data_IF_308538977624
#
_entry.id   IF_308538977624
#
_cell.length_a   1.000
_cell.length_b   1.000
_cell.length_c   1.000
_cell.angle_alpha   90.00
_cell.angle_beta   90.00
_cell.angle_gamma   90.00
#
_symmetry.space_group_name_H-M   'P 1'
#
loop_
_entity.id
_entity.type
_entity.pdbx_description
1 polymer ?
#
# COMPACT_ATOMS: atom_id res chain seq x y z
N UNK A 1 22.03 -34.08 3.52
CA UNK A 1 23.74 -34.53 3.14
C UNK A 1 23.74 -33.19 2.84
N UNK A 2 24.06 -32.63 1.40
CA UNK A 2 24.07 -31.73 0.82
C UNK A 2 25.04 -30.10 1.67
N UNK A 3 23.66 -30.41 2.31
CA UNK A 3 24.29 -28.61 3.59
C UNK A 3 25.00 -29.04 4.26
N UNK A 4 25.46 -30.00 4.79
CA UNK A 4 26.73 -30.11 5.40
C UNK A 4 27.56 -30.55 4.96
N UNK A 5 27.83 -31.01 3.59
CA UNK A 5 29.07 -30.89 2.33
C UNK A 5 29.27 -29.37 1.90
N UNK A 6 28.22 -28.79 1.72
CA UNK A 6 28.00 -27.14 1.05
C UNK A 6 28.65 -26.68 2.38
N UNK A 7 28.71 -26.86 3.23
CA UNK A 7 28.55 -25.76 4.61
C UNK A 7 30.07 -25.60 4.83
N UNK A 8 30.14 -23.93 4.52
CA UNK A 8 31.27 -23.56 5.10
C UNK A 8 31.30 -22.95 6.57
N UNK A 9 32.07 -23.13 7.51
CA UNK A 9 32.15 -22.42 8.30
C UNK A 9 33.04 -21.78 8.90
N UNK A 10 33.49 -21.21 7.83
CA UNK A 10 34.49 -19.88 7.69
C UNK A 10 34.02 -18.62 7.79
N UNK A 11 32.66 -19.03 6.64
CA UNK A 11 31.88 -17.54 6.46
C UNK A 11 31.77 -17.11 7.63
N UNK A 12 31.54 -15.84 7.64
CA UNK A 12 30.90 -15.14 9.40
C UNK A 12 29.87 -14.27 8.47
N UNK A 13 28.98 -14.07 9.49
CA UNK A 13 27.75 -13.40 8.84
C UNK A 13 27.35 -11.62 9.27
N UNK A 14 27.49 -11.07 8.43
CA UNK A 14 27.14 -9.77 8.69
C UNK A 14 26.38 -9.00 8.34
N UNK A 15 26.04 -8.53 9.71
CA UNK A 15 24.42 -7.46 9.55
C UNK A 15 24.33 -6.97 8.28
N UNK A 16 22.72 -6.08 7.47
CA UNK A 16 22.93 -5.67 6.12
C UNK A 16 22.57 -4.28 6.77
N UNK A 17 23.18 -3.73 7.95
CA UNK A 17 23.18 -2.02 8.18
C UNK A 17 24.02 -1.32 7.44
N UNK A 18 24.52 -1.68 6.35
CA UNK A 18 24.98 -0.80 5.41
C UNK A 18 23.98 -0.69 4.01
N UNK A 19 23.19 -2.06 4.16
CA UNK A 19 22.34 -1.60 2.92
C UNK A 19 21.33 -0.64 2.63
N UNK A 20 20.63 0.10 1.87
CA UNK A 20 19.85 0.57 2.08
C UNK A 20 18.47 0.15 2.02
N UNK A 21 17.70 1.36 2.85
CA UNK A 21 16.82 0.93 3.57
C UNK A 21 15.84 0.32 2.85
N UNK A 22 15.26 1.17 0.88
CA UNK A 22 14.43 0.85 0.25
C UNK A 22 14.91 0.64 -0.48
N UNK A 23 14.44 -0.35 -2.04
CA UNK A 23 15.02 -1.22 -2.90
C UNK A 23 14.24 -1.16 -3.64
N UNK A 24 13.97 -1.05 -4.88
CA UNK A 24 13.41 -1.43 -6.35
C UNK A 24 14.18 -2.67 -7.36
N UNK A 25 13.80 -3.47 -7.26
CA UNK A 25 14.04 -4.68 -7.66
C UNK A 25 13.50 -4.62 -9.51
N UNK A 26 13.90 -3.82 -10.30
CA UNK A 26 13.24 -3.22 -11.48
C UNK A 26 13.04 -4.54 -12.26
N UNK A 27 13.76 -5.40 -12.46
CA UNK A 27 13.79 -7.38 -12.95
C UNK A 27 12.79 -8.04 -12.79
N UNK A 28 11.80 -7.97 -11.69
CA UNK A 28 10.78 -8.46 -11.56
C UNK A 28 9.52 -7.54 -10.79
N UNK A 29 10.04 -6.00 -11.05
CA UNK A 29 8.86 -5.25 -10.39
C UNK A 29 8.34 -5.28 -9.03
N UNK A 30 9.02 -5.42 -8.21
CA UNK A 30 8.56 -5.62 -6.73
C UNK A 30 9.83 -4.10 -5.80
N UNK A 31 8.89 -3.39 -4.66
CA UNK A 31 9.68 -2.74 -4.10
C UNK A 31 9.36 -2.92 -2.81
N UNK A 32 10.84 -2.55 -1.75
CA UNK A 32 10.67 -3.36 -0.20
C UNK A 32 11.13 -1.88 0.17
N UNK A 33 10.54 -1.15 1.08
CA UNK A 33 10.62 -0.15 1.43
C UNK A 33 10.66 -0.19 3.36
N UNK A 34 11.89 -0.39 4.16
CA UNK A 34 12.59 -0.63 5.71
C UNK A 34 12.52 0.36 6.50
N UNK A 35 12.17 0.31 7.85
CA UNK A 35 12.92 0.94 8.16
C UNK A 35 14.20 0.86 9.19
N UNK A 36 14.15 -0.48 9.93
CA UNK A 36 15.43 -1.44 10.05
C UNK A 36 15.55 -2.39 9.40
N UNK A 37 16.89 -2.58 8.92
CA UNK A 37 16.70 -3.80 8.23
C UNK A 37 18.24 -5.20 9.25
N UNK A 38 18.27 -4.51 10.12
CA UNK A 38 19.03 -5.34 11.85
C UNK A 38 18.00 -5.70 12.55
N UNK A 39 16.97 -5.44 12.88
CA UNK A 39 16.08 -5.25 13.98
C UNK A 39 14.54 -5.40 13.66
N UNK A 40 14.23 -6.37 13.77
CA UNK A 40 12.45 -6.74 13.34
C UNK A 40 11.37 -6.03 14.15
N UNK A 41 12.17 -6.76 15.68
CA UNK A 41 10.96 -5.58 16.52
C UNK A 41 11.18 -4.05 16.34
N UNK A 42 11.82 -3.33 15.61
CA UNK A 42 11.91 -2.23 15.13
C UNK A 42 12.00 -1.98 13.82
N UNK A 43 11.69 -2.67 12.68
CA UNK A 43 11.06 -2.58 12.00
C UNK A 43 9.95 -1.94 11.22
N UNK A 44 9.68 -1.12 10.49
CA UNK A 44 8.44 -0.72 9.81
C UNK A 44 8.32 -0.62 8.01
N UNK A 45 8.30 -2.73 7.87
CA UNK A 45 8.38 -2.80 6.12
C UNK A 45 7.11 -2.77 5.61
N UNK A 46 6.70 -1.96 4.36
CA UNK A 46 5.99 -2.02 3.33
C UNK A 46 6.54 -2.83 1.99
N UNK A 47 6.38 -3.67 1.63
CA UNK A 47 6.69 -4.34 0.33
C UNK A 47 4.88 -4.10 -0.74
N UNK A 48 5.69 -3.75 -2.16
CA UNK A 48 4.38 -3.51 -2.90
C UNK A 48 4.84 -4.62 -4.91
N UNK A 49 4.27 -4.98 -5.30
CA UNK A 49 4.60 -5.85 -6.34
C UNK A 49 3.91 -5.16 -7.64
N UNK A 50 4.82 -4.61 -8.52
CA UNK A 50 4.10 -4.57 -10.09
C UNK A 50 5.05 -5.29 -11.05
N UNK A 51 4.35 -6.12 -11.70
CA UNK A 51 5.67 -6.92 -12.13
C UNK A 51 5.42 -6.75 -13.86
N UNK A 52 6.46 -6.91 -14.57
CA UNK A 52 6.28 -7.26 -16.11
C UNK A 52 5.85 -8.55 -16.25
N UNK A 53 6.09 -9.30 -15.48
CA UNK A 53 6.17 -10.65 -15.96
C UNK A 53 4.34 -11.10 -15.94
N UNK A 54 3.33 -10.69 -15.56
CA UNK A 54 2.37 -10.78 -14.99
C UNK A 54 2.20 -12.22 -14.32
N UNK A 55 0.37 -12.21 -14.29
CA UNK A 55 0.48 -13.25 -13.40
C UNK A 55 0.74 -15.23 -13.96
N UNK A 56 2.02 -15.45 -14.21
CA UNK A 56 2.52 -16.66 -14.59
C UNK A 56 2.84 -17.41 -13.47
N UNK A 57 2.20 -18.71 -13.77
CA UNK A 57 2.56 -19.93 -13.18
C UNK A 57 1.89 -19.34 -11.57
N UNK A 58 3.35 -19.97 -10.71
CA UNK A 58 3.22 -19.34 -9.34
C UNK A 58 2.91 -17.89 -9.06
N UNK A 59 2.77 -16.89 -9.90
CA UNK A 59 2.37 -15.49 -10.00
C UNK A 59 0.84 -15.61 -9.85
N UNK A 60 1.01 -14.24 -8.91
CA UNK A 60 -0.58 -14.11 -8.43
C UNK A 60 -1.19 -12.85 -8.87
N UNK A 61 -2.39 -12.83 -9.35
CA UNK A 61 -2.82 -11.26 -9.45
C UNK A 61 -3.15 -10.06 -8.83
N UNK A 62 -2.06 -9.86 -8.30
CA UNK A 62 -1.43 -8.94 -6.91
C UNK A 62 -0.61 -7.89 -7.75
N UNK A 63 -0.95 -7.36 -8.93
CA UNK A 63 -0.04 -6.17 -9.13
C UNK A 63 -0.58 -5.11 -8.82
N UNK A 64 0.11 -3.79 -8.40
CA UNK A 64 0.06 -2.80 -7.02
C UNK A 64 -0.72 -3.05 -5.72
N UNK A 65 -0.44 -4.37 -5.56
CA UNK A 65 -1.00 -5.22 -4.15
C UNK A 65 0.11 -4.98 -3.10
N UNK A 66 -0.04 -4.25 -1.85
CA UNK A 66 1.24 -4.43 -0.81
C UNK A 66 0.78 -5.72 0.18
N UNK A 67 1.59 -5.44 1.07
CA UNK A 67 2.07 -5.98 2.32
C UNK A 67 2.61 -5.14 3.47
N UNK A 68 2.02 -4.68 4.76
CA UNK A 68 3.19 -4.19 5.64
C UNK A 68 2.72 -4.86 6.83
N UNK A 69 3.89 -5.02 7.38
CA UNK A 69 4.41 -5.58 8.26
C UNK A 69 5.05 -4.36 9.63
N UNK A 70 5.21 -4.20 10.99
CA UNK A 70 5.28 -3.11 11.29
C UNK A 70 5.92 -4.12 13.31
N UNK A 71 6.72 -3.75 13.68
CA UNK A 71 7.61 -4.30 15.26
C UNK A 71 6.76 -5.43 15.30
N UNK A 72 8.12 -6.79 14.71
CA UNK A 72 7.59 -8.10 14.58
C UNK A 72 6.22 -8.82 14.25
N UNK A 73 5.15 -7.36 13.46
CA UNK A 73 3.47 -7.82 13.53
C UNK A 73 3.41 -7.90 12.27
N UNK A 74 2.40 -9.11 11.80
CA UNK A 74 1.82 -9.17 10.51
C UNK A 74 0.64 -8.14 10.63
N UNK A 75 0.45 -7.02 9.86
CA UNK A 75 -0.93 -5.76 10.23
C UNK A 75 -1.51 -5.77 8.58
N UNK A 76 -1.10 -5.74 7.26
CA UNK A 76 -1.63 -5.95 6.34
C UNK A 76 -0.89 -7.08 5.43
N UNK A 77 -2.34 -8.39 5.36
CA UNK A 77 -1.40 -9.42 5.07
C UNK A 77 -1.98 -9.50 3.50
N UNK A 78 -1.17 -10.21 2.62
CA UNK A 78 -2.43 -11.23 1.61
C UNK A 78 -2.51 -12.53 2.48
N UNK A 79 -4.17 -12.48 2.28
CA UNK A 79 -5.33 -13.69 2.76
C UNK A 79 -5.32 -14.81 1.53
N UNK A 80 -5.12 -15.74 2.31
CA UNK A 80 -5.67 -17.11 1.88
C UNK A 80 -4.38 -17.74 2.06
N UNK A 81 -4.90 -19.18 2.01
CA UNK A 81 -3.73 -20.41 2.18
C UNK A 81 -3.21 -21.31 0.96
N UNK A 82 -1.96 -21.89 0.60
CA UNK A 82 -2.31 -22.58 -0.20
C UNK A 82 -2.17 -24.47 0.32
N UNK A 83 -3.12 -24.94 0.16
CA UNK A 83 -3.42 -26.38 0.25
C UNK A 83 -2.69 -27.00 -0.95
N UNK A 84 -3.39 -26.55 -2.07
CA UNK A 84 -2.64 -27.23 -3.23
C UNK A 84 -2.31 -26.42 -4.51
N UNK A 85 -1.81 -26.43 -5.42
CA UNK A 85 -1.69 -25.97 -6.62
C UNK A 85 -3.01 -26.11 -7.84
N UNK A 86 -3.63 -25.23 -8.20
CA UNK A 86 -4.77 -25.14 -9.05
C UNK A 86 -6.01 -25.94 -8.15
N UNK A 87 -6.07 -25.95 -6.25
CA UNK A 87 -7.27 -26.54 -6.48
C UNK A 87 -7.92 -25.06 -5.84
N UNK A 88 -9.45 -25.40 -5.63
CA UNK A 88 -10.48 -24.29 -5.54
C UNK A 88 -10.05 -22.93 -5.08
N UNK A 89 -9.84 -22.99 -4.10
CA UNK A 89 -9.29 -22.24 -2.97
C UNK A 89 -8.16 -21.24 -3.46
N UNK A 90 -6.95 -21.93 -3.89
CA UNK A 90 -6.17 -21.34 -4.18
C UNK A 90 -6.39 -20.51 -6.08
N UNK A 91 -7.29 -20.88 -6.45
CA UNK A 91 -7.47 -20.63 -8.13
C UNK A 91 -8.30 -19.28 -7.41
N UNK A 92 -9.66 -19.38 -6.82
CA UNK A 92 -10.38 -18.33 -6.95
C UNK A 92 -10.63 -17.38 -5.62
N UNK A 93 -9.40 -17.78 -4.63
CA UNK A 93 -9.26 -16.98 -3.53
C UNK A 93 -7.70 -16.48 -3.90
N UNK A 94 -6.43 -17.38 -3.06
CA UNK A 94 -4.92 -16.73 -3.12
C UNK A 94 -4.73 -16.32 -3.67
N UNK A 95 -5.01 -16.69 -4.95
CA UNK A 95 -4.26 -16.53 -6.75
C UNK A 95 -4.86 -14.67 -6.80
N UNK A 96 -6.06 -14.47 -6.47
CA UNK A 96 -7.11 -13.66 -6.99
C UNK A 96 -6.69 -12.03 -6.30
N UNK A 97 -6.59 -10.81 -7.13
CA UNK A 97 -6.86 -9.33 -6.77
C UNK A 97 -7.31 -9.32 -5.11
N UNK A 98 -8.59 -9.96 -4.73
CA UNK A 98 -10.10 -9.97 -3.55
C UNK A 98 -8.86 -10.84 -2.53
N UNK A 99 -7.82 -11.23 -2.51
CA UNK A 99 -7.07 -12.07 -1.76
C UNK A 99 -5.80 -10.74 -0.82
N UNK A 100 -5.61 -9.80 -1.86
CA UNK A 100 -4.58 -8.57 -1.46
C UNK A 100 -4.97 -7.34 -0.93
N UNK A 101 -4.10 -6.91 -0.58
CA UNK A 101 -4.41 -5.44 -0.17
C UNK A 101 -3.94 -4.48 -1.52
N UNK A 102 -5.61 -4.35 -2.15
CA UNK A 102 -5.66 -4.54 -3.06
C UNK A 102 -6.68 -3.65 -3.95
N UNK A 103 -7.11 -3.14 -5.33
CA UNK A 103 -8.52 -2.84 -6.24
C UNK A 103 -8.87 -4.02 -6.91
N UNK A 104 -10.73 -3.94 -6.54
CA UNK A 104 -10.97 -4.46 -7.23
C UNK A 104 -12.73 -3.98 -7.28
N UNK A 105 -13.81 -4.14 -8.30
CA UNK A 105 -14.66 -3.49 -8.80
C UNK A 105 -15.71 -4.25 -8.72
N UNK A 106 -16.88 -4.10 -8.54
CA UNK A 106 -18.24 -4.64 -9.18
C UNK A 106 -18.33 -6.14 -8.24
N UNK A 107 -18.10 -6.50 -7.16
CA UNK A 107 -18.19 -7.43 -5.89
C UNK A 107 -17.15 -8.19 -5.97
N UNK A 108 -16.00 -7.69 -5.72
CA UNK A 108 -14.27 -8.58 -6.17
C UNK A 108 -13.71 -8.79 -7.31
N UNK A 109 -14.35 -8.20 -8.40
CA UNK A 109 -13.61 -8.87 -9.63
C UNK A 109 -12.33 -8.19 -10.08
N UNK A 110 -11.95 -8.81 -10.10
CA UNK A 110 -9.80 -8.25 -9.98
C UNK A 110 -9.01 -8.39 -11.37
N UNK A 111 -7.97 -8.23 -11.35
CA UNK A 111 -7.30 -8.53 -12.26
C UNK A 111 -7.58 -9.80 -13.30
N UNK A 112 -6.95 -9.70 -14.25
CA UNK A 112 -6.33 -11.03 -14.97
C UNK A 112 -5.50 -11.98 -14.32
N UNK A 113 -5.42 -12.90 -15.05
CA UNK A 113 -4.08 -14.28 -15.12
C UNK A 113 -3.68 -14.31 -16.16
N UNK A 114 -1.89 -14.26 -15.96
CA UNK A 114 -1.13 -15.09 -16.94
C UNK A 114 -0.10 -14.22 -17.60
N UNK A 115 0.76 -14.17 -18.52
CA UNK A 115 1.71 -13.49 -18.70
C UNK A 115 1.14 -11.55 -19.26
N UNK A 116 -0.26 -11.55 -19.67
CA UNK A 116 -0.54 -10.10 -20.09
C UNK A 116 -0.79 -9.29 -19.23
N UNK A 117 -1.10 -9.88 -18.18
CA UNK A 117 -1.61 -9.61 -16.43
C UNK A 117 -0.35 -8.54 -16.06
N UNK A 118 0.76 -8.03 -16.77
CA UNK A 118 1.70 -6.59 -16.32
C UNK A 118 0.79 -5.98 -15.12
N UNK A 119 1.77 -5.35 -14.19
CA UNK A 119 2.47 -4.50 -14.03
C UNK A 119 3.81 -3.60 -14.05
N UNK A 120 3.69 -2.09 -13.58
CA UNK A 120 5.00 -1.69 -14.20
C UNK A 120 5.24 -0.72 -12.79
N UNK A 121 6.23 -0.79 -12.09
CA UNK A 121 6.74 0.45 -11.28
C UNK A 121 7.16 1.61 -11.99
N UNK A 122 6.47 2.63 -12.40
CA UNK A 122 7.15 3.86 -13.00
C UNK A 122 7.52 5.11 -12.42
N UNK A 123 7.97 5.06 -10.86
CA UNK A 123 8.42 5.80 -10.14
C UNK A 123 9.44 5.41 -9.00
N UNK A 124 10.26 5.12 -8.15
CA UNK A 124 10.70 4.83 -7.53
C UNK A 124 11.88 6.24 -6.88
N UNK A 125 11.46 6.51 -5.46
CA UNK A 125 12.63 7.48 -4.83
C UNK A 125 13.34 6.65 -3.37
N UNK A 126 14.25 6.90 -3.57
CA UNK A 126 14.83 6.43 -2.02
C UNK A 126 15.65 7.61 -0.98
N UNK A 127 14.90 8.37 -0.06
CA UNK A 127 15.46 9.53 0.46
C UNK A 127 15.31 9.43 2.04
N UNK A 128 16.25 10.42 2.58
CA UNK A 128 16.18 10.83 3.90
C UNK A 128 14.76 11.03 5.00
N UNK A 129 13.88 11.51 4.15
CA UNK A 129 12.88 11.51 4.47
C UNK A 129 12.03 11.33 4.02
N UNK A 130 12.06 10.80 2.65
CA UNK A 130 10.79 10.44 1.96
C UNK A 130 11.44 9.23 1.09
N UNK A 131 10.62 7.89 0.81
CA UNK A 131 10.60 7.39 -0.44
C UNK A 131 9.33 7.19 -1.40
N UNK A 132 9.26 6.56 -2.32
CA UNK A 132 8.34 6.78 -3.12
C UNK A 132 8.01 5.51 -3.68
N UNK A 133 7.28 5.04 -4.07
CA UNK A 133 6.84 4.32 -5.00
C UNK A 133 5.32 4.72 -6.22
N UNK A 134 5.70 4.77 -7.61
CA UNK A 134 4.57 4.76 -8.39
C UNK A 134 4.59 3.53 -8.80
N UNK A 135 3.15 3.09 -9.35
CA UNK A 135 3.00 1.70 -10.35
C UNK A 135 1.90 2.34 -10.95
N UNK A 136 1.26 1.13 -12.25
CA UNK A 136 0.52 1.09 -13.30
C UNK A 136 -0.11 -0.37 -13.13
N UNK A 137 -0.73 -0.77 -12.70
CA UNK A 137 -1.43 -2.06 -13.00
C UNK A 137 -2.89 -1.72 -14.18
N UNK A 138 -2.71 -0.81 -14.92
CA UNK A 138 -4.05 -1.01 -15.49
C UNK A 138 -4.20 -1.99 -16.57
N UNK A 139 -2.26 -2.50 -17.34
CA UNK A 139 -3.07 -3.45 -18.33
C UNK A 139 -3.26 -5.10 -17.50
N UNK A 140 -2.85 -5.15 -15.98
CA UNK A 140 -3.27 -6.89 -15.10
C UNK A 140 -4.86 -6.17 -15.52
N UNK A 141 -5.57 -5.08 -15.98
CA UNK A 141 -7.34 -5.44 -15.66
C UNK A 141 -8.01 -5.47 -16.98
N UNK A 142 -7.01 -6.51 -18.22
CA UNK A 142 -7.10 -6.63 -19.75
C UNK A 142 -8.48 -5.91 -20.03
N UNK A 143 -8.07 -4.42 -19.89
CA UNK A 143 -8.90 -3.28 -20.72
C UNK A 143 -10.28 -3.30 -19.96
N UNK A 144 -10.63 -4.07 -18.97
CA UNK A 144 -11.82 -3.48 -18.31
C UNK A 144 -11.63 -2.44 -17.37
N UNK A 145 -10.21 -1.83 -16.50
CA UNK A 145 -9.93 -0.71 -16.24
C UNK A 145 -9.33 0.10 -17.73
N UNK A 146 -9.27 0.98 -17.80
CA UNK A 146 -8.50 2.36 -18.64
C UNK A 146 -7.56 3.25 -17.64
N UNK A 147 -7.49 3.15 -16.32
CA UNK A 147 -6.53 3.30 -15.10
C UNK A 147 -6.67 2.68 -14.09
N UNK A 148 -5.26 2.37 -13.49
CA UNK A 148 -4.86 1.88 -12.30
C UNK A 148 -3.97 2.15 -12.04
N UNK A 149 -4.05 3.39 -11.06
CA UNK A 149 -2.65 3.72 -10.96
C UNK A 149 -2.49 3.56 -9.28
N UNK A 150 -1.11 3.25 -8.26
CA UNK A 150 -1.16 3.26 -7.38
C UNK A 150 0.00 4.18 -7.02
N UNK A 151 0.11 5.04 -5.89
CA UNK A 151 0.95 6.00 -5.80
C UNK A 151 1.36 5.81 -3.79
N UNK A 152 2.45 5.56 -3.43
CA UNK A 152 3.24 5.38 -2.33
C UNK A 152 3.78 6.29 -1.77
N UNK A 153 3.91 6.90 -0.82
CA UNK A 153 4.58 8.14 0.03
C UNK A 153 5.07 7.21 1.20
N UNK A 154 6.23 7.13 1.64
CA UNK A 154 6.99 6.47 3.02
C UNK A 154 7.22 7.46 3.51
N UNK A 155 6.35 8.71 4.41
CA UNK A 155 6.78 9.84 5.88
C UNK A 155 7.77 8.90 6.48
N UNK A 156 8.91 9.00 6.18
CA UNK A 156 9.79 8.21 7.31
C UNK A 156 9.58 9.07 8.65
N UNK A 157 9.81 7.64 9.83
CA UNK A 157 10.18 6.41 9.90
C UNK A 157 8.95 5.45 9.76
N UNK A 158 7.89 5.45 8.87
CA UNK A 158 7.00 4.10 9.08
C UNK A 158 5.48 5.17 8.85
N UNK A 159 5.47 5.92 8.25
CA UNK A 159 4.04 6.46 7.68
C UNK A 159 3.77 6.35 6.37
N UNK A 160 2.82 5.91 5.88
CA UNK A 160 2.29 5.45 4.19
C UNK A 160 1.65 6.36 3.72
N UNK A 161 1.39 7.18 3.01
CA UNK A 161 0.23 8.40 2.15
C UNK A 161 -0.20 6.97 1.16
N UNK A 162 -0.88 6.58 0.56
CA UNK A 162 -1.46 5.49 -0.36
C UNK A 162 -2.66 6.46 -1.16
N UNK A 163 -2.24 7.16 -2.54
CA UNK A 163 -3.26 7.05 -3.59
C UNK A 163 -3.15 6.27 -4.62
N UNK A 164 -4.63 5.78 -4.71
CA UNK A 164 -5.04 4.76 -5.75
C UNK A 164 -5.80 6.14 -6.92
N UNK A 165 -5.68 5.80 -7.98
CA UNK A 165 -6.14 6.42 -9.18
C UNK A 165 -7.05 5.47 -10.43
N UNK A 166 -7.85 5.42 -10.45
CA UNK A 166 -8.93 4.45 -11.51
C UNK A 166 -9.72 4.97 -11.76
N UNK A 167 -9.79 4.42 -13.23
CA UNK A 167 -10.79 4.95 -14.17
C UNK A 167 -11.32 3.63 -14.92
N UNK A 168 -12.25 3.59 -16.08
CA UNK A 168 -13.46 2.50 -16.41
C UNK A 168 -14.29 3.25 -17.72
N UNK A 169 -14.35 2.70 -18.62
CA UNK A 169 -15.40 3.11 -19.59
C UNK A 169 -16.47 3.07 -19.14
N UNK A 170 -16.67 1.74 -18.85
CA UNK A 170 -18.13 1.52 -17.59
C UNK A 170 -18.03 2.01 -16.45
N UNK A 171 -18.85 2.64 -15.79
CA UNK A 171 -19.47 3.09 -14.36
C UNK A 171 -19.27 1.20 -13.73
N UNK A 172 -18.38 1.82 -12.61
CA UNK A 172 -17.96 0.76 -11.97
C UNK A 172 -18.25 1.26 -10.13
N UNK A 173 -18.56 -0.14 -9.37
CA UNK A 173 -17.94 -0.57 -7.68
C UNK A 173 -17.31 0.00 -7.43
N UNK A 174 -16.42 0.72 -6.81
CA UNK A 174 -14.52 0.86 -6.85
C UNK A 174 -14.77 0.19 -5.21
N UNK A 175 -13.43 -0.65 -5.06
CA UNK A 175 -13.85 -1.92 -4.21
C UNK A 175 -12.22 -1.57 -3.27
N UNK A 176 -11.42 -1.00 -2.41
CA UNK A 176 -10.17 -0.88 -1.82
C UNK A 176 -10.16 -2.47 -0.78
N UNK A 177 -9.60 -3.18 -0.97
CA UNK A 177 -9.34 -4.53 -0.02
C UNK A 177 -8.09 -4.15 1.11
N UNK A 178 -8.56 -4.24 2.67
CA UNK A 178 -7.86 -4.41 3.51
C UNK A 178 -7.74 -5.51 4.14
N UNK A 179 -6.87 -6.85 4.65
CA UNK A 179 -6.54 -7.84 5.00
C UNK A 179 -6.42 -7.83 6.54
N UNK A 180 -6.15 -8.61 7.12
CA UNK A 180 -5.36 -8.54 8.58
C UNK A 180 -5.90 -9.98 8.92
N UNK A 181 -4.73 -10.65 9.74
CA UNK A 181 -4.90 -12.20 10.87
C UNK A 181 -6.38 -11.86 11.76
N UNK A 182 -6.46 -10.75 12.27
CA UNK A 182 -7.17 -10.34 13.42
C UNK A 182 -8.44 -9.75 12.92
N UNK A 183 -9.66 -9.40 13.70
CA UNK A 183 -10.40 -8.97 13.24
C UNK A 183 -10.70 -7.88 13.22
N UNK A 184 -10.66 -6.61 12.20
CA UNK A 184 -10.58 -5.29 12.58
C UNK A 184 -11.65 -4.51 12.93
N UNK A 185 -11.78 -3.54 13.72
CA UNK A 185 -12.32 -2.15 13.85
C UNK A 185 -12.57 -1.04 13.52
N UNK A 186 -14.08 -0.96 13.18
CA UNK A 186 -14.31 -0.08 12.08
C UNK A 186 -14.97 0.96 12.18
N UNK A 187 -14.52 2.53 12.28
CA UNK A 187 -14.86 3.78 12.69
C UNK A 187 -15.85 4.12 11.29
N UNK A 188 -16.86 3.83 10.75
CA UNK A 188 -17.11 4.08 9.41
C UNK A 188 -17.31 6.00 9.31
N UNK A 189 -17.79 6.30 9.89
CA UNK A 189 -18.03 8.27 10.40
C UNK A 189 -16.71 8.59 10.25
N UNK A 190 -15.36 7.84 10.75
CA UNK A 190 -14.07 8.78 10.72
C UNK A 190 -13.57 8.08 9.96
N UNK A 191 -14.06 7.46 8.75
CA UNK A 191 -13.32 6.39 7.63
C UNK A 191 -12.27 5.73 8.15
N UNK A 192 -12.00 5.11 9.21
CA UNK A 192 -10.92 4.57 9.81
C UNK A 192 -10.62 3.06 10.36
N UNK A 193 -10.00 1.90 9.68
CA UNK A 193 -9.97 1.12 10.13
C UNK A 193 -8.84 0.67 10.87
N UNK A 194 -8.98 0.17 12.38
CA UNK A 194 -8.17 0.01 13.25
C UNK A 194 -7.69 -1.75 13.09
N UNK A 195 -6.33 -2.07 12.84
CA UNK A 195 -5.66 -3.75 13.03
C UNK A 195 -5.24 -3.49 14.67
N UNK A 196 -5.16 -4.43 14.81
CA UNK A 196 -4.45 -4.34 16.52
C UNK A 196 -4.02 -5.91 16.51
N UNK A 197 -2.73 -6.22 16.80
CA UNK A 197 -1.73 -7.37 17.48
C UNK A 197 -0.90 -7.19 18.56
N UNK A 198 -0.42 -7.89 19.04
CA UNK A 198 0.50 -7.99 20.44
C UNK A 198 1.25 -6.90 20.70
N UNK A 199 2.09 -6.73 19.87
CA UNK A 199 3.16 -5.83 19.80
C UNK A 199 2.52 -4.21 19.13
N UNK A 200 1.93 -4.66 18.42
CA UNK A 200 1.70 -3.41 17.10
C UNK A 200 0.26 -2.91 16.60
N UNK A 201 -0.03 -1.94 16.35
CA UNK A 201 -1.10 -1.78 15.31
C UNK A 201 -1.33 -0.74 14.28
N UNK A 202 -2.01 -0.92 13.48
CA UNK A 202 -2.23 -0.27 11.74
C UNK A 202 -3.23 0.39 12.03
N UNK A 203 -3.53 1.40 12.09
CA UNK A 203 -4.74 2.79 11.57
C UNK A 203 -4.53 2.94 10.08
N UNK A 204 -5.84 1.99 9.61
CA UNK A 204 -6.05 2.51 7.82
C UNK A 204 -6.81 4.01 8.35
N UNK A 205 -6.55 5.35 7.60
CA UNK A 205 -7.33 6.17 7.42
C UNK A 205 -7.86 6.76 5.94
N UNK A 206 -8.76 6.31 5.54
CA UNK A 206 -9.54 6.32 4.30
C UNK A 206 -9.85 8.08 4.31
N UNK A 207 -8.52 8.70 3.56
CA UNK A 207 -9.06 10.71 3.74
C UNK A 207 -10.21 11.05 2.61
N UNK A 208 -10.03 10.27 1.55
CA UNK A 208 -10.74 10.02 0.42
C UNK A 208 -11.17 9.21 -0.42
N UNK A 209 -12.44 8.85 -0.84
CA UNK A 209 -13.83 9.62 -0.54
C UNK A 209 -14.04 10.03 0.61
N UNK A 210 -15.16 10.62 0.88
CA UNK A 210 -15.55 11.47 2.14
C UNK A 210 -16.04 10.17 2.76
N UNK A 211 -16.89 9.87 1.72
CA UNK A 211 -17.92 8.47 2.16
C UNK A 211 -17.84 7.34 1.27
N UNK A 212 -17.41 6.01 2.44
CA UNK A 212 -17.26 4.78 1.74
C UNK A 212 -17.90 3.91 2.60
N UNK A 213 -18.41 2.61 2.28
CA UNK A 213 -18.90 2.03 2.84
C UNK A 213 -18.15 0.87 3.09
N UNK A 214 -18.25 -0.04 4.40
CA UNK A 214 -17.35 -1.01 5.22
C UNK A 214 -18.05 -2.22 5.19
N UNK A 215 -17.26 -2.73 5.05
CA UNK A 215 -17.77 -4.55 5.35
C UNK A 215 -16.61 -5.16 5.49
N UNK A 216 -16.33 -6.10 6.40
CA UNK A 216 -15.74 -7.20 6.57
C UNK A 216 -16.24 -8.29 6.96
N UNK A 217 -15.50 -9.73 6.49
CA UNK A 217 -15.83 -11.07 6.77
C UNK A 217 -14.77 -11.95 7.13
N UNK A 218 -14.97 -12.79 7.61
CA UNK A 218 -13.49 -13.94 7.82
C UNK A 218 -13.72 -15.24 7.22
N UNK A 219 -14.60 -14.69 6.11
CA UNK A 219 -15.14 -16.33 5.69
C UNK A 219 -14.27 -16.40 3.89
N UNK A 220 -13.33 -17.54 3.64
CA UNK A 220 -13.43 -17.26 2.53
C UNK A 220 -13.81 -18.37 0.77
N UNK A 221 -13.96 -17.47 0.29
CA UNK A 221 -15.17 -18.24 -1.23
C UNK A 221 -14.44 -18.42 -1.87
N UNK A 222 -13.63 -19.81 -2.78
CA UNK A 222 -14.22 -20.91 -1.77
C UNK A 222 -13.59 -21.12 -0.07
N UNK A 223 -13.96 -22.11 0.15
CA UNK A 223 -13.07 -22.29 1.53
C UNK A 223 -11.48 -23.08 1.08
N UNK A 224 -10.45 -22.97 1.65
CA UNK A 224 -9.17 -23.73 1.84
C UNK A 224 -9.46 -25.24 2.27
N UNK A 225 -9.15 -26.17 0.81
CA UNK A 225 -9.35 -27.61 1.20
C UNK A 225 -8.56 -27.60 2.73
N UNK A 226 -9.14 -28.42 3.72
CA UNK A 226 -8.40 -28.91 4.80
C UNK A 226 -7.44 -30.15 4.81
N UNK A 227 -6.43 -30.61 4.95
CA UNK A 227 -5.58 -31.64 5.14
C UNK A 227 -5.93 -32.59 6.18
N UNK A 228 -6.66 -33.61 6.73
CA UNK A 228 -6.96 -34.66 7.47
C UNK A 228 -6.15 -34.16 9.02
N UNK A 229 -6.82 -33.76 9.97
CA UNK A 229 -5.73 -32.98 10.80
C UNK A 229 -5.41 -31.49 11.19
N UNK A 230 -5.36 -30.90 9.82
CA UNK A 230 -4.90 -29.24 9.75
C UNK A 230 -6.16 -28.53 10.03
N UNK A 231 -6.08 -27.35 10.97
CA UNK A 231 -6.64 -26.52 11.01
C UNK A 231 -6.57 -25.34 10.45
N UNK A 232 -6.66 -24.08 9.13
CA UNK A 232 -6.08 -23.32 9.15
C UNK A 232 -6.57 -22.11 10.06
N UNK A 233 -5.84 -21.03 10.54
CA UNK A 233 -6.44 -19.62 11.06
C UNK A 233 -7.23 -18.96 9.93
N UNK A 234 -8.21 -18.18 10.98
CA UNK A 234 -8.90 -17.59 9.90
C UNK A 234 -8.48 -16.02 9.80
N UNK A 235 -8.01 -15.75 8.83
CA UNK A 235 -8.36 -14.01 8.27
C UNK A 235 -9.31 -13.02 7.90
N UNK A 236 -9.13 -11.97 8.50
CA UNK A 236 -10.32 -11.27 8.26
C UNK A 236 -10.12 -10.63 6.52
N UNK A 237 -11.19 -10.04 5.88
CA UNK A 237 -10.84 -9.45 4.88
C UNK A 237 -12.03 -8.45 5.26
N UNK A 238 -11.58 -7.12 4.73
CA UNK A 238 -12.52 -5.95 5.14
C UNK A 238 -12.58 -5.31 3.34
N UNK A 239 -13.69 -4.62 2.82
CA UNK A 239 -13.89 -3.98 1.77
C UNK A 239 -14.31 -2.43 2.11
N UNK A 240 -13.62 -1.37 1.24
CA UNK A 240 -14.14 -0.45 1.87
C UNK A 240 -14.51 0.31 0.24
N UNK A 241 -15.50 0.34 0.10
CA UNK A 241 -16.19 0.55 -1.41
C UNK A 241 -16.88 1.93 -1.58
N UNK A 242 -16.77 2.80 -2.72
CA UNK A 242 -17.54 3.51 -2.69
C UNK A 242 -19.55 2.91 -3.07
N UNK A 243 -20.36 3.80 -2.34
CA UNK A 243 -21.65 4.02 -2.58
C UNK A 243 -22.46 3.54 -3.74
N UNK A 244 -21.40 4.56 -4.73
CA UNK A 244 -22.55 4.69 -5.88
C UNK A 244 -21.12 4.46 -7.60
N UNK A 245 -22.00 3.43 -8.21
CA UNK A 245 -21.14 3.41 -9.13
C UNK A 245 -20.77 5.05 -9.87
N UNK A 246 -19.42 4.58 -10.56
CA UNK A 246 -18.44 5.97 -10.54
C UNK A 246 -17.88 5.18 -12.29
N UNK A 247 -17.10 6.12 -13.15
CA UNK A 247 -16.31 5.76 -14.09
C UNK A 247 -14.96 6.29 -13.70
N UNK A 248 -14.83 7.03 -12.71
CA UNK A 248 -13.41 7.57 -12.51
C UNK A 248 -13.67 7.38 -10.97
N UNK A 249 -12.52 7.12 -9.65
CA UNK A 249 -12.50 6.63 -8.70
C UNK A 249 -11.01 7.36 -8.38
N UNK A 250 -10.79 7.80 -6.89
CA UNK A 250 -9.86 7.88 -6.01
C UNK A 250 -9.69 7.57 -4.78
N UNK A 251 -8.76 6.61 -4.34
CA UNK A 251 -8.64 6.33 -2.88
C UNK A 251 -7.44 7.41 -2.43
N UNK A 252 -7.45 7.92 -1.66
CA UNK A 252 -6.47 8.63 -0.80
C UNK A 252 -6.22 8.01 0.72
N UNK A 253 -5.40 7.22 0.97
CA UNK A 253 -5.30 6.87 2.41
C UNK A 253 -4.17 7.14 3.21
N UNK A 254 -3.82 6.90 4.80
CA UNK A 254 -2.93 6.96 5.45
C UNK A 254 -2.66 5.79 6.61
N UNK A 255 -1.56 4.87 6.22
CA UNK A 255 -1.44 3.94 6.69
C UNK A 255 -0.50 4.12 8.05
N UNK A 256 -0.81 4.21 9.27
CA UNK A 256 -0.11 4.87 10.27
C UNK A 256 -0.34 3.53 11.54
N UNK A 257 1.44 2.55 11.31
CA UNK A 257 1.64 1.98 11.85
C UNK A 257 2.05 2.38 13.54
N UNK A 258 1.88 1.74 14.60
CA UNK A 258 2.21 1.98 16.19
C UNK A 258 2.81 0.65 16.40
N UNK A 259 3.72 0.96 17.51
CA UNK A 259 3.91 -0.01 18.45
C UNK A 259 2.61 0.21 19.38
N UNK A 260 2.44 -1.19 19.88
CA UNK A 260 1.45 -0.97 21.27
C UNK A 260 1.58 -0.13 22.66
N UNK A 261 0.95 0.75 22.68
CA UNK A 261 1.13 2.06 23.78
C UNK A 261 1.11 3.29 23.23
N UNK A 262 2.07 3.29 22.25
CA UNK A 262 2.40 4.83 21.00
C UNK A 262 1.81 4.89 20.35
N UNK A 263 0.47 4.46 20.26
CA UNK A 263 -0.90 5.07 19.20
C UNK A 263 -0.85 6.64 19.30
N UNK A 264 -0.85 7.08 20.72
CA UNK A 264 -0.98 8.86 20.78
C UNK A 264 0.42 9.37 20.17
N UNK A 265 1.39 8.78 19.65
CA UNK A 265 2.70 9.59 19.12
C UNK A 265 2.25 9.69 17.38
N UNK A 266 1.25 8.80 16.74
CA UNK A 266 0.89 9.51 15.84
C UNK A 266 0.58 10.44 15.08
N UNK A 267 0.45 11.12 13.62
CA UNK A 267 0.25 12.33 13.56
C UNK A 267 -1.60 12.63 13.68
N UNK A 268 -2.44 13.72 13.92
CA UNK A 268 -3.38 14.05 13.20
C UNK A 268 -3.31 14.01 11.59
N UNK A 269 -4.41 13.36 11.09
CA UNK A 269 -3.92 13.34 9.25
C UNK A 269 -5.35 14.30 8.83
N UNK A 270 -4.78 15.50 8.22
CA UNK A 270 -6.13 16.32 7.39
C UNK A 270 -6.23 16.36 5.96
N UNK A 271 -7.55 16.49 5.37
CA UNK A 271 -7.32 15.95 3.92
C UNK A 271 -7.01 17.27 3.08
N UNK A 272 -5.99 17.96 2.51
CA UNK A 272 -6.33 19.05 1.50
C UNK A 272 -6.53 19.16 0.17
N UNK A 273 -7.51 19.25 0.22
CA UNK A 273 -7.67 18.71 -1.47
C UNK A 273 -8.23 20.03 -2.40
N UNK A 274 -7.76 20.07 -3.11
CA UNK A 274 -8.21 21.32 -4.88
C UNK A 274 -8.42 20.65 -5.88
N UNK A 275 -9.27 21.17 -6.89
CA UNK A 275 -9.18 20.96 -8.35
C UNK A 275 -7.90 20.91 -8.78
N UNK A 276 -6.85 20.79 -8.26
CA UNK A 276 -5.36 20.23 -8.90
C UNK A 276 -5.00 19.38 -8.24
N UNK A 277 -5.42 19.37 -6.65
CA UNK A 277 -4.57 18.13 -5.78
C UNK A 277 -5.67 17.16 -5.22
N UNK A 278 -4.52 16.27 -4.99
CA UNK A 278 -5.27 15.21 -3.83
C UNK A 278 -3.89 15.05 -2.72
N UNK A 279 -4.05 15.71 -1.42
CA UNK A 279 -3.02 15.90 -0.66
C UNK A 279 -4.04 15.63 0.57
N UNK A 280 -2.77 15.45 1.51
CA UNK A 280 -3.09 14.96 2.78
C UNK A 280 -1.50 15.72 3.81
N UNK A 281 -2.16 16.16 4.69
CA UNK A 281 -0.98 17.04 5.53
C UNK A 281 -1.09 16.11 7.49
N UNK A 282 0.19 16.16 7.58
CA UNK A 282 -0.04 14.97 9.19
C UNK A 282 0.75 16.00 10.28
N UNK A 283 0.19 15.98 10.70
CA UNK A 283 0.50 17.23 12.14
C UNK A 283 1.21 16.25 13.32
N UNK A 284 2.06 16.38 14.11
CA UNK A 284 2.99 15.72 14.97
C UNK A 284 2.57 16.89 16.31
N UNK A 285 2.17 16.13 17.60
CA UNK A 285 2.36 17.07 18.69
C UNK A 285 2.78 18.13 19.23
N UNK A 286 4.10 17.81 18.55
CA UNK A 286 5.57 18.68 18.96
C UNK A 286 5.29 20.10 17.75
N UNK A 287 4.19 20.22 16.74
CA UNK A 287 3.89 21.43 16.07
C UNK A 287 4.58 20.78 14.78
N UNK A 288 5.57 19.57 14.18
CA UNK A 288 5.98 19.14 13.09
C UNK A 288 4.96 19.14 12.57
N UNK A 289 4.97 19.28 10.89
CA UNK A 289 3.96 18.88 9.99
C UNK A 289 4.56 18.24 8.73
N UNK A 290 4.27 17.35 7.88
CA UNK A 290 4.30 17.01 6.35
C UNK A 290 3.67 17.06 5.67
N UNK A 291 3.16 17.62 4.27
CA UNK A 291 1.84 17.79 3.66
C UNK A 291 2.53 16.80 2.11
N UNK A 292 2.11 15.49 1.64
CA UNK A 292 1.87 14.89 0.97
C UNK A 292 0.81 14.45 -0.01
N UNK A 293 1.65 15.29 -0.98
CA UNK A 293 0.35 15.48 -2.37
C UNK A 293 0.59 14.88 -3.59
N UNK A 294 -0.47 15.21 -4.23
CA UNK A 294 -0.59 13.72 -5.63
C UNK A 294 -1.44 14.89 -6.72
N UNK A 295 -0.80 15.21 -7.92
CA UNK A 295 -1.47 15.92 -8.85
C UNK A 295 -2.89 15.05 -9.45
N UNK A 296 -4.03 15.70 -9.40
CA UNK A 296 -5.12 14.98 -9.90
C UNK A 296 -4.98 14.71 -11.63
N UNK A 297 -5.54 13.51 -12.15
CA UNK A 297 -5.58 13.00 -13.34
C UNK A 297 -6.29 14.24 -14.02
N UNK A 298 -5.67 14.52 -15.53
CA UNK A 298 -5.68 15.45 -16.62
C UNK A 298 -5.33 16.75 -16.23
N UNK A 299 -4.62 17.20 -14.71
CA UNK A 299 -4.13 18.63 -14.64
C UNK A 299 -3.01 18.52 -15.19
N UNK A 300 -2.70 19.59 -16.02
CA UNK A 300 -1.42 20.09 -16.27
C UNK A 300 -0.75 21.66 -15.80
N UNK A 301 0.39 21.61 -15.86
CA UNK A 301 1.16 22.96 -15.74
C UNK A 301 1.27 22.68 -14.54
N UNK A 302 1.42 23.96 -14.09
CA UNK A 302 1.85 24.56 -12.56
C UNK A 302 0.92 24.11 -11.44
N UNK A 303 1.33 23.58 -10.31
CA UNK A 303 -0.12 23.31 -9.05
C UNK A 303 0.49 24.47 -8.13
N UNK A 304 -0.39 24.63 -7.12
CA UNK A 304 -0.41 25.40 -5.90
C UNK A 304 -1.44 25.30 -4.59
N UNK A 305 -0.52 24.64 -3.40
CA UNK A 305 -1.07 24.13 -2.80
C UNK A 305 -0.59 25.34 -1.44
N UNK A 306 -1.13 25.87 -1.06
CA UNK A 306 -1.01 26.78 0.36
C UNK A 306 0.41 27.57 -0.51
N UNK A 307 1.56 27.36 0.03
CA UNK A 307 3.03 28.02 0.32
C UNK A 307 3.97 26.79 -1.25
N UNK A 308 3.14 26.10 -1.20
CA UNK A 308 3.44 25.01 -2.10
C UNK A 308 3.64 25.35 -3.70
N UNK A 309 4.62 25.18 -4.63
CA UNK A 309 4.20 25.67 -5.86
C UNK A 309 5.38 24.31 -6.25
N UNK A 310 4.85 23.60 -7.78
CA UNK A 310 5.28 22.36 -8.17
C UNK A 310 4.46 22.27 -9.36
N UNK A 311 5.62 21.64 -10.37
CA UNK A 311 5.07 21.16 -11.80
C UNK A 311 5.23 19.36 -11.37
N UNK A 312 4.92 18.35 -9.87
CA UNK A 312 5.38 17.35 -10.01
C UNK A 312 3.81 16.54 -10.16
N UNK A 313 4.01 15.48 -10.42
CA UNK A 313 2.82 14.52 -9.97
C UNK A 313 2.59 13.98 -8.69
N UNK A 314 3.87 14.05 -7.84
CA UNK A 314 3.99 13.69 -6.57
C UNK A 314 4.64 14.15 -5.77
N UNK A 315 4.60 14.86 -4.51
CA UNK A 315 4.94 15.90 -4.03
C UNK A 315 5.51 15.62 -2.67
N UNK A 316 5.80 15.53 -1.81
CA UNK A 316 5.80 15.76 -0.14
C UNK A 316 7.32 16.90 0.56
N UNK A 317 6.55 17.49 1.28
CA UNK A 317 7.14 18.49 2.58
C UNK A 317 7.06 18.39 3.76
N UNK A 318 8.21 18.29 4.33
CA UNK A 318 8.36 18.33 5.92
C UNK A 318 8.73 19.55 6.71
N UNK A 319 8.19 20.06 7.37
CA UNK A 319 8.55 21.77 7.94
C UNK A 319 8.35 21.22 9.58
N UNK A 320 9.27 21.88 10.27
CA UNK A 320 9.29 21.94 11.83
C UNK A 320 8.48 22.65 12.25
N UNK A 321 8.11 22.69 13.98
CA UNK A 321 7.31 23.62 14.01
C UNK A 321 7.22 25.13 14.01
N UNK A 322 8.16 25.78 13.77
CA UNK A 322 8.65 26.94 13.27
C UNK A 322 8.24 27.04 12.00
N UNK A 323 8.15 26.17 11.44
CA UNK A 323 7.57 26.49 9.56
C UNK A 323 8.80 26.33 8.69
N UNK A 324 10.08 25.97 9.45
CA UNK A 324 11.32 25.54 8.53
C UNK A 324 11.01 24.41 8.32
N UNK A 325 11.40 24.48 7.01
CA UNK A 325 11.88 23.29 5.68
C UNK A 325 12.42 22.26 5.98
N UNK A 326 12.31 21.15 6.61
CA UNK A 326 13.45 20.25 6.52
C UNK A 326 13.65 19.31 5.82
N UNK A 327 12.63 19.22 4.69
CA UNK A 327 12.82 17.83 3.59
C UNK A 327 12.02 18.06 2.29
N UNK A 328 12.13 17.94 1.24
CA UNK A 328 11.38 17.62 0.59
C UNK A 328 11.73 16.63 -0.65
N UNK A 329 10.47 16.52 -1.02
CA UNK A 329 10.48 15.55 -2.43
C UNK A 329 10.01 15.23 -3.74
N UNK A 330 10.27 15.59 -4.95
CA UNK A 330 8.89 15.75 -5.99
C UNK A 330 9.13 14.17 -7.17
N UNK A 331 8.70 13.70 -7.50
CA UNK A 331 8.45 12.93 -8.67
C UNK A 331 7.36 13.53 -10.10
N UNK A 332 7.56 13.36 -11.01
CA UNK A 332 6.87 13.51 -12.53
C UNK A 332 7.06 15.25 -12.51
N UNK A 333 7.82 15.65 -11.99
CA UNK A 333 8.04 17.54 -12.53
C UNK A 333 9.57 17.54 -12.01
N UNK A 334 9.90 18.78 -12.42
CA UNK A 334 11.50 19.96 -12.27
C UNK A 334 11.35 20.77 -11.38
N UNK A 335 10.28 20.71 -10.82
CA UNK A 335 10.09 22.29 -9.81
C UNK A 335 9.00 22.11 -8.52
N UNK A 336 9.70 22.04 -7.62
CA UNK A 336 9.28 22.33 -6.45
C UNK A 336 9.26 23.15 -5.32
N UNK A 337 8.66 24.57 -5.03
CA UNK A 337 9.18 25.93 -4.07
C UNK A 337 8.90 26.21 -3.19
N UNK A 338 8.70 26.08 -1.34
CA UNK A 338 8.29 26.33 -0.66
C UNK A 338 8.48 27.54 0.05
N UNK A 339 7.70 28.32 0.07
CA UNK A 339 8.25 30.07 0.55
C UNK A 339 6.58 30.98 0.40
#
# INVERSE_FOLDING_TARGET
MLGVLLKDDTLTGRAPADLPLARHFEGVGLVSMHTDLVDGDNDVHLAMRSSPYGAVSHGHNDQNCFVLEAYGEALAIASGYYPQYGCAHHDRWTRQTKAKCGITYDGGQGQDRGWHAQGKVTGFIHGQGFDLMAADATKAYGGRLSRAIREIVHVRPGIFVVRDDLASTEARTWEYWLHAIDEMSIQEADGTVLIKRPKASLTARFVYPETLSFAQTNEFDPHPDYPPGREYAKNWHLTASYTQPSREAEFLSVLLPARAGDEGQLPATEQRLTDSVRAVELTWADGSRTVVGFRRPGVEGLLTLGEIQTDADVFAVSYAADGTVKGTMSHGGTMLKVG
#
